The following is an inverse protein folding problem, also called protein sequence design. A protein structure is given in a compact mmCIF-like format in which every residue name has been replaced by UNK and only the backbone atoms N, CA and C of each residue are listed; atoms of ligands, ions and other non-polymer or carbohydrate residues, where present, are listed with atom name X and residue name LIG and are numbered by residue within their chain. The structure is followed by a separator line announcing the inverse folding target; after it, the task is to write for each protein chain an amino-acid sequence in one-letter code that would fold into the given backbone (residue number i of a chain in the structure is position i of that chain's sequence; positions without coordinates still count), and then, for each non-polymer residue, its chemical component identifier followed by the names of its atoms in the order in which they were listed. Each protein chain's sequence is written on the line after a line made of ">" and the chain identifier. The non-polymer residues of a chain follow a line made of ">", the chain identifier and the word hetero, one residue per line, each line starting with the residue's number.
data_IF_652003019777
#
_entry.id   IF_652003019777
#
_cell.length_a   1.000
_cell.length_b   1.000
_cell.length_c   1.000
_cell.angle_alpha   90.00
_cell.angle_beta   90.00
_cell.angle_gamma   90.00
#
_symmetry.space_group_name_H-M   'P 1'
#
loop_
_entity.id
_entity.type
_entity.pdbx_description
1 polymer ?
#
# COMPACT_ATOMS: atom_id res chain seq x y z
N UNK A 1 2.08 -8.19 37.86
CA UNK A 1 2.45 -7.51 36.40
C UNK A 1 2.82 -9.09 35.53
N UNK A 2 2.38 -9.55 34.11
CA UNK A 2 2.75 -10.44 33.33
C UNK A 2 4.13 -9.66 33.54
N UNK A 3 5.46 -10.62 33.24
CA UNK A 3 6.55 -10.90 32.99
C UNK A 3 7.75 -9.37 33.28
N UNK A 4 6.67 -9.41 34.77
CA UNK A 4 7.41 -8.11 35.65
C UNK A 4 7.53 -6.16 35.24
N UNK A 5 6.95 -6.88 34.25
CA UNK A 5 7.04 -5.34 33.45
C UNK A 5 5.81 -4.45 33.63
N UNK A 6 6.03 -2.96 33.33
CA UNK A 6 4.61 -2.02 33.51
C UNK A 6 3.53 -2.11 32.90
N UNK A 7 2.35 -1.94 32.77
CA UNK A 7 1.10 -1.96 31.61
C UNK A 7 1.48 -0.69 30.46
N UNK A 8 2.33 0.69 30.78
CA UNK A 8 2.09 1.37 30.07
C UNK A 8 3.28 0.74 29.26
N UNK A 9 4.22 -0.08 29.89
CA UNK A 9 5.17 -0.41 28.63
C UNK A 9 4.77 -1.26 27.72
N UNK A 10 3.66 -2.70 28.03
CA UNK A 10 3.29 -2.95 27.08
C UNK A 10 2.32 -1.96 25.88
N UNK A 11 1.40 -0.99 26.68
CA UNK A 11 0.67 -0.25 25.53
C UNK A 11 1.86 0.62 24.30
N UNK A 12 2.71 1.07 24.92
CA UNK A 12 3.70 1.66 24.48
C UNK A 12 4.70 0.54 23.23
N UNK A 13 4.62 -0.52 23.30
CA UNK A 13 4.64 -1.75 22.34
C UNK A 13 3.77 -1.48 21.58
N UNK A 14 2.82 -1.99 21.76
CA UNK A 14 1.42 -2.44 21.00
C UNK A 14 1.38 -1.02 20.06
N UNK A 15 1.34 0.37 20.52
CA UNK A 15 1.19 1.71 19.59
C UNK A 15 2.41 1.45 18.58
N UNK A 16 3.84 1.34 19.00
CA UNK A 16 4.93 1.17 18.44
C UNK A 16 4.64 0.63 17.39
N UNK A 17 3.96 -0.79 17.75
CA UNK A 17 4.06 -1.85 16.77
C UNK A 17 2.37 -1.12 15.34
N UNK A 18 1.47 -0.91 15.88
CA UNK A 18 0.56 -0.30 14.93
C UNK A 18 1.01 0.79 14.52
N UNK A 19 2.29 2.01 14.61
CA UNK A 19 2.25 3.00 13.71
C UNK A 19 3.60 2.30 12.85
N UNK A 20 4.36 1.26 12.90
CA UNK A 20 4.87 0.71 12.17
C UNK A 20 4.15 0.25 11.26
N UNK A 21 2.85 -0.60 11.08
CA UNK A 21 2.04 -1.42 10.50
C UNK A 21 1.69 -0.47 9.74
N UNK A 22 1.23 0.89 9.76
CA UNK A 22 0.67 2.22 9.09
C UNK A 22 1.71 2.92 8.48
N UNK A 23 2.42 2.72 8.59
CA UNK A 23 3.88 4.01 8.23
C UNK A 23 4.27 2.90 6.82
N UNK A 24 4.19 1.30 7.02
CA UNK A 24 4.70 0.58 6.02
C UNK A 24 3.68 0.95 5.16
N UNK A 25 2.52 0.42 5.40
CA UNK A 25 1.56 0.77 4.19
C UNK A 25 1.37 1.75 3.68
N UNK A 26 1.63 3.00 4.35
CA UNK A 26 1.93 4.41 3.26
C UNK A 26 3.03 4.62 2.81
N UNK A 27 4.16 4.11 3.06
CA UNK A 27 5.17 3.88 2.06
C UNK A 27 5.20 3.34 0.91
N UNK A 28 4.64 1.89 1.00
CA UNK A 28 3.96 1.24 0.03
C UNK A 28 3.38 2.04 -1.19
N UNK A 29 2.07 2.52 -0.35
CA UNK A 29 1.38 2.81 -1.13
C UNK A 29 2.08 4.72 -1.79
N UNK A 30 2.79 5.15 -1.02
CA UNK A 30 3.44 6.32 -1.78
C UNK A 30 4.54 5.89 -2.96
N UNK A 31 5.10 4.50 -2.60
CA UNK A 31 6.16 4.38 -3.87
C UNK A 31 5.51 3.80 -5.09
N UNK A 32 4.59 2.67 -4.79
CA UNK A 32 4.20 1.96 -6.02
C UNK A 32 3.13 2.59 -6.70
N UNK A 33 2.11 3.64 -5.86
CA UNK A 33 0.52 4.23 -6.23
C UNK A 33 -0.34 3.54 -6.97
N UNK A 34 -0.22 2.16 -6.21
CA UNK A 34 -1.27 1.13 -6.53
C UNK A 34 -2.87 1.68 -7.29
N UNK A 35 -3.06 1.84 -8.46
CA UNK A 35 -4.63 2.20 -8.46
C UNK A 35 -5.40 1.25 -7.67
N UNK A 36 -6.51 2.15 -7.23
CA UNK A 36 -7.07 1.38 -5.94
C UNK A 36 -8.62 1.18 -6.87
N UNK A 37 -8.97 1.95 -7.79
CA UNK A 37 -10.04 1.69 -8.59
C UNK A 37 -10.56 0.06 -8.97
N UNK A 38 -11.18 0.03 -8.77
CA UNK A 38 -12.26 -1.50 -8.88
C UNK A 38 -13.36 -1.25 -9.91
N UNK A 39 -13.05 -1.76 -10.95
CA UNK A 39 -13.98 -1.78 -11.81
C UNK A 39 -15.33 -2.54 -11.30
N UNK A 40 -16.36 -1.98 -11.68
CA UNK A 40 -18.02 -2.41 -11.52
C UNK A 40 -18.44 -3.74 -12.16
N UNK A 41 -17.57 -3.83 -12.91
CA UNK A 41 -17.64 -4.90 -13.81
C UNK A 41 -16.76 -6.01 -13.22
N UNK A 42 -16.92 -7.32 -13.11
CA UNK A 42 -15.80 -7.68 -13.17
C UNK A 42 -15.24 -7.80 -14.47
N UNK A 43 -13.52 -8.21 -14.73
CA UNK A 43 -13.17 -8.46 -15.90
C UNK A 43 -13.16 -10.36 -15.99
N UNK A 44 -13.60 -10.20 -17.73
CA UNK A 44 -13.63 -11.63 -18.21
C UNK A 44 -12.67 -12.50 -17.26
N UNK A 45 -13.07 -14.03 -17.47
CA UNK A 45 -11.79 -14.84 -16.85
C UNK A 45 -10.62 -15.01 -18.09
N UNK A 46 -9.13 -14.50 -17.61
CA UNK A 46 -8.31 -14.38 -18.49
C UNK A 46 -7.60 -12.99 -18.99
N UNK A 47 -8.64 -12.18 -18.54
CA UNK A 47 -8.39 -10.76 -19.12
C UNK A 47 -8.07 -10.02 -17.58
N UNK A 48 -7.89 -10.32 -16.80
CA UNK A 48 -6.70 -9.88 -15.27
C UNK A 48 -5.78 -9.45 -15.44
N UNK A 49 -5.77 -7.99 -16.16
CA UNK A 49 -4.26 -7.51 -15.56
C UNK A 49 -3.74 -7.20 -14.45
N UNK A 50 -2.90 -8.64 -14.17
CA UNK A 50 -2.30 -8.34 -12.62
C UNK A 50 -1.09 -7.65 -12.83
N UNK A 51 -0.67 -7.20 -13.68
CA UNK A 51 0.72 -6.03 -13.97
C UNK A 51 0.09 -4.54 -13.15
N UNK A 52 1.65 -4.20 -12.48
CA UNK A 52 1.33 -2.63 -11.47
C UNK A 52 0.57 -1.63 -12.79
N UNK A 53 -0.63 -1.42 -12.53
CA UNK A 53 -1.09 -0.26 -13.66
C UNK A 53 -0.06 1.27 -13.23
N UNK A 54 0.09 1.33 -12.20
CA UNK A 54 1.03 2.37 -11.23
C UNK A 54 2.20 2.74 -12.55
N UNK A 55 2.78 1.55 -13.26
CA UNK A 55 4.13 1.46 -13.53
C UNK A 55 3.85 2.02 -14.96
N UNK A 56 2.85 1.50 -16.03
CA UNK A 56 2.41 1.85 -17.04
C UNK A 56 1.73 3.31 -16.92
N UNK A 57 0.85 3.84 -16.55
CA UNK A 57 0.32 5.23 -16.19
C UNK A 57 1.70 5.97 -16.10
N UNK A 58 2.85 5.70 -15.66
CA UNK A 58 4.17 7.05 -14.97
C UNK A 58 5.06 6.09 -16.59
N UNK A 59 4.67 5.59 -17.30
CA UNK A 59 5.65 5.38 -18.36
C UNK A 59 4.88 6.27 -19.42
N UNK A 60 3.26 6.16 -19.82
CA UNK A 60 2.76 6.82 -20.69
C UNK A 60 2.84 8.24 -20.67
N UNK A 61 2.43 9.02 -19.50
CA UNK A 61 2.50 10.49 -19.31
C UNK A 61 3.94 10.36 -19.55
N UNK A 62 4.98 10.23 -19.38
CA UNK A 62 6.55 10.28 -19.77
C UNK A 62 6.84 10.67 -21.34
N UNK A 63 5.99 9.64 -22.12
CA UNK A 63 5.86 9.72 -23.22
C UNK A 63 4.75 10.55 -24.23
N UNK A 64 4.24 10.67 -23.42
CA UNK A 64 3.13 11.99 -23.83
C UNK A 64 3.90 13.37 -23.70
N UNK A 65 4.41 13.57 -22.96
CA UNK A 65 5.09 15.11 -22.24
C UNK A 65 6.57 15.28 -23.36
N UNK A 66 6.80 14.18 -24.59
CA UNK A 66 8.11 13.98 -25.16
C UNK A 66 7.86 14.45 -26.58
N UNK A 67 6.22 14.71 -26.49
CA UNK A 67 6.32 14.91 -28.21
C UNK A 67 5.07 16.09 -28.47
#
# INVERSE_FOLDING_TARGET
>A
MPAGVSWPTYLRALAASMLAMLAGAQAVHRYYRPDLSIPEIPPKPGELRTELLGLTERSSKVQTSQQ
#
